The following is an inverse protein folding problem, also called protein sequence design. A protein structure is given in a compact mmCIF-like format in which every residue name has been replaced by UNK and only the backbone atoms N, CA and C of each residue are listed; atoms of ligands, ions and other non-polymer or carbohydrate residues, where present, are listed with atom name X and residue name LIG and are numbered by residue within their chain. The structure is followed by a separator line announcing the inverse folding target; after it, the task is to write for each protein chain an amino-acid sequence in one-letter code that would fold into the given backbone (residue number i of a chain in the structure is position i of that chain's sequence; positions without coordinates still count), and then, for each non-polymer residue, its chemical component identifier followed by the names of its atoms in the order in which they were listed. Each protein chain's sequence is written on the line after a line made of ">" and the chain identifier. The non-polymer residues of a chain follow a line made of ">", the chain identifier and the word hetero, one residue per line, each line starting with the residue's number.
data_IF_016576727303
#
_entry.id   IF_016576727303
#
_cell.length_a   1.000
_cell.length_b   1.000
_cell.length_c   1.000
_cell.angle_alpha   90.00
_cell.angle_beta   90.00
_cell.angle_gamma   90.00
#
_symmetry.space_group_name_H-M   'P 1'
#
loop_
_entity.id
_entity.type
_entity.pdbx_description
1 polymer ?
#
# COMPACT_ATOMS: atom_id res chain seq x y z
N UNK A 1 -12.03 2.91 17.43
CA UNK A 1 -10.56 3.64 16.79
C UNK A 1 -10.42 2.89 15.10
N UNK A 2 -10.70 1.72 14.96
CA UNK A 2 -10.69 0.86 13.59
C UNK A 2 -12.12 1.76 12.59
N UNK A 3 -12.72 1.75 13.26
CA UNK A 3 -14.49 2.64 12.49
C UNK A 3 -13.79 3.96 11.78
N UNK A 4 -13.15 4.73 12.26
CA UNK A 4 -12.29 6.11 12.52
C UNK A 4 -11.60 6.08 11.20
N UNK A 5 -10.80 5.17 11.64
CA UNK A 5 -9.14 5.15 10.63
C UNK A 5 -9.97 4.84 8.97
N UNK A 6 -11.36 4.01 9.37
CA UNK A 6 -11.53 3.37 7.87
C UNK A 6 -12.52 4.67 7.06
N UNK A 7 -12.78 5.41 7.93
CA UNK A 7 -13.73 6.63 7.45
C UNK A 7 -12.88 7.88 7.17
N UNK A 8 -11.86 7.76 7.43
CA UNK A 8 -10.35 8.65 7.48
C UNK A 8 -9.98 8.14 5.97
N UNK A 9 -9.93 7.03 5.63
CA UNK A 9 -8.91 6.04 4.89
C UNK A 9 -9.90 6.54 3.67
N UNK A 10 -11.52 6.37 3.47
CA UNK A 10 -12.52 6.33 2.60
C UNK A 10 -12.29 7.65 2.06
N UNK A 11 -12.35 8.60 3.07
CA UNK A 11 -12.54 9.87 2.29
C UNK A 11 -11.39 10.60 1.65
N UNK A 12 -10.12 9.80 2.26
CA UNK A 12 -9.17 10.45 1.80
C UNK A 12 -9.04 9.59 -0.42
N UNK A 13 -9.10 8.35 0.15
CA UNK A 13 -9.25 8.02 -1.36
C UNK A 13 -10.38 8.35 -2.18
N UNK A 14 -11.53 8.92 -2.00
CA UNK A 14 -12.32 9.45 -2.60
C UNK A 14 -11.97 11.13 -3.21
N UNK A 15 -11.09 11.63 -2.29
CA UNK A 15 -10.47 12.91 -2.88
C UNK A 15 -9.52 12.37 -3.88
N UNK A 16 -8.55 11.89 -3.83
CA UNK A 16 -7.69 11.24 -4.85
C UNK A 16 -8.65 10.68 -6.06
N UNK A 17 -9.66 10.33 -5.74
CA UNK A 17 -10.34 9.93 -7.47
C UNK A 17 -10.48 11.24 -7.68
N UNK A 18 -11.18 12.31 -7.14
CA UNK A 18 -11.59 13.75 -7.18
C UNK A 18 -10.82 14.84 -7.91
N UNK A 19 -9.05 14.32 -7.61
CA UNK A 19 -8.33 15.15 -8.39
C UNK A 19 -7.96 15.52 -9.76
N UNK A 20 -8.04 16.72 -10.39
CA UNK A 20 -7.53 17.07 -11.16
C UNK A 20 -6.25 15.90 -12.16
N UNK A 21 -6.59 15.39 -13.11
CA UNK A 21 -5.36 14.71 -13.90
C UNK A 21 -4.15 15.30 -13.76
N UNK A 22 -3.31 16.66 -13.88
CA UNK A 22 -2.52 16.73 -13.66
C UNK A 22 -1.76 16.72 -11.86
N UNK A 23 -2.34 16.26 -10.76
CA UNK A 23 -2.49 16.37 -10.00
C UNK A 23 -2.08 15.03 -9.62
N UNK A 24 -2.63 14.32 -10.17
CA UNK A 24 -2.75 12.69 -10.09
C UNK A 24 -1.59 12.41 -10.70
N UNK A 25 -1.44 12.83 -11.79
CA UNK A 25 0.01 12.43 -12.71
C UNK A 25 0.86 12.91 -11.83
N UNK A 26 0.96 13.97 -10.93
CA UNK A 26 2.19 14.44 -10.31
C UNK A 26 2.34 13.22 -8.81
N UNK A 27 1.53 12.93 -8.41
CA UNK A 27 1.52 11.64 -7.20
C UNK A 27 1.62 10.27 -7.92
N UNK A 28 1.42 9.77 -9.32
CA UNK A 28 1.87 8.84 -9.69
C UNK A 28 3.24 8.97 -9.95
N UNK A 29 3.76 10.00 -10.62
CA UNK A 29 4.83 10.18 -10.72
C UNK A 29 6.49 10.13 -9.15
N UNK A 30 5.83 10.70 -8.32
CA UNK A 30 6.22 10.73 -6.52
C UNK A 30 5.77 9.14 -6.16
N UNK A 31 5.98 8.38 -6.93
CA UNK A 31 5.23 6.74 -6.40
C UNK A 31 6.84 5.94 -5.97
N UNK A 32 6.99 5.77 -4.69
CA UNK A 32 8.04 5.04 -3.93
C UNK A 32 9.43 6.57 -3.88
N UNK A 33 8.83 7.71 -3.54
CA UNK A 33 9.48 8.71 -3.07
C UNK A 33 9.07 8.69 -1.69
N UNK A 34 10.00 9.45 -0.78
CA UNK A 34 9.82 9.66 0.50
C UNK A 34 8.82 10.94 0.48
N UNK A 35 7.89 11.58 1.14
CA UNK A 35 7.40 12.86 1.59
C UNK A 35 7.92 13.98 1.42
N UNK A 36 9.35 13.63 2.24
CA UNK A 36 10.34 14.41 2.17
C UNK A 36 11.35 14.73 0.88
N UNK A 37 10.92 14.31 0.14
CA UNK A 37 11.37 14.25 -1.60
C UNK A 37 10.38 14.70 -2.28
N UNK A 38 9.04 14.79 -1.83
CA UNK A 38 7.86 15.33 -3.10
C UNK A 38 8.43 16.96 -3.39
N UNK A 39 8.02 16.78 -4.97
CA UNK A 39 8.08 18.26 -4.89
C UNK A 39 7.05 19.24 -4.92
N UNK A 40 6.71 20.30 -4.91
CA UNK A 40 5.57 21.29 -4.63
C UNK A 40 4.25 20.93 -5.45
N UNK A 41 4.23 20.21 -6.63
CA UNK A 41 2.96 19.85 -6.91
C UNK A 41 2.05 18.72 -6.58
N UNK A 42 3.15 18.04 -6.03
CA UNK A 42 3.05 16.24 -5.57
C UNK A 42 2.42 16.79 -4.27
N UNK A 43 3.10 17.34 -2.97
CA UNK A 43 3.23 17.68 -2.20
C UNK A 43 1.29 18.56 -2.04
N UNK A 44 1.50 19.58 -2.71
CA UNK A 44 0.07 20.12 -2.82
C UNK A 44 -0.90 19.64 -3.19
N UNK A 45 -0.72 18.53 -4.01
CA UNK A 45 -2.23 17.88 -4.26
C UNK A 45 -2.35 16.50 -3.07
N UNK A 46 -1.40 15.88 -2.37
CA UNK A 46 -1.67 15.09 -1.25
C UNK A 46 -2.32 15.96 -0.25
N UNK A 47 -1.36 16.95 -0.07
CA UNK A 47 -2.31 18.15 1.24
C UNK A 47 -3.76 18.20 1.31
N UNK A 48 -4.01 18.34 -0.05
CA UNK A 48 -5.28 18.53 -0.67
C UNK A 48 -6.41 17.39 -0.08
N UNK A 49 -5.85 16.15 -0.65
CA UNK A 49 -6.35 15.28 -0.04
C UNK A 49 -6.72 14.51 1.32
N UNK A 50 -6.00 15.19 2.32
CA UNK A 50 -5.44 14.84 3.69
C UNK A 50 -6.51 15.35 4.37
N UNK A 51 -6.85 14.02 4.97
CA UNK A 51 -8.14 14.93 6.18
C UNK A 51 -7.66 15.34 7.52
N UNK A 52 -8.77 16.49 7.91
CA UNK A 52 -7.96 16.89 9.77
C UNK A 52 -8.33 15.57 10.72
N UNK A 53 -6.99 15.77 11.22
CA UNK A 53 -7.60 13.96 12.53
C UNK A 53 -5.91 13.49 11.82
N UNK A 54 -5.47 13.63 10.82
CA UNK A 54 -4.41 12.61 10.79
C UNK A 54 -2.82 13.02 11.24
N UNK A 55 -2.27 12.52 12.20
CA UNK A 55 -1.35 12.68 12.68
C UNK A 55 0.47 13.40 11.83
N UNK A 56 0.83 13.83 12.04
CA UNK A 56 2.12 14.53 11.07
C UNK A 56 3.16 13.36 11.49
N UNK A 57 3.14 12.49 11.75
CA UNK A 57 3.94 11.11 11.78
C UNK A 57 3.74 10.34 11.22
N UNK A 58 2.20 10.10 11.18
CA UNK A 58 1.63 9.37 10.27
C UNK A 58 2.08 9.74 8.57
N UNK A 59 2.31 11.02 8.58
CA UNK A 59 2.04 11.37 6.99
C UNK A 59 2.33 10.58 5.74
N UNK A 60 3.81 10.34 6.39
CA UNK A 60 4.86 9.66 4.77
C UNK A 60 3.90 7.88 4.67
N UNK A 61 3.28 7.74 5.42
CA UNK A 61 2.36 5.98 5.00
C UNK A 61 1.44 6.55 4.34
N UNK A 62 0.55 7.89 4.62
CA UNK A 62 -0.74 8.12 3.75
C UNK A 62 -0.20 8.48 2.66
N UNK A 63 1.11 9.41 2.63
CA UNK A 63 1.52 10.19 1.07
C UNK A 63 1.98 8.89 0.46
N UNK A 64 2.87 7.47 1.05
CA UNK A 64 3.07 6.46 -0.21
C UNK A 64 1.71 5.96 -0.78
N UNK A 65 0.69 5.65 0.35
CA UNK A 65 -0.75 4.73 -0.71
C UNK A 65 -1.52 5.44 -1.63
N UNK A 66 -1.35 6.82 -0.96
CA UNK A 66 -1.85 7.74 -1.75
C UNK A 66 -1.17 7.79 -3.37
N UNK A 67 0.13 7.78 -3.37
CA UNK A 67 0.95 7.46 -4.49
C UNK A 67 0.38 6.46 -4.98
N UNK A 68 0.93 5.18 -4.05
CA UNK A 68 0.51 3.73 -5.19
C UNK A 68 -0.54 4.02 -5.85
N UNK A 69 -1.63 4.20 -5.23
CA UNK A 69 -3.15 4.37 -5.17
C UNK A 69 -2.94 5.10 -6.99
N UNK A 70 -2.52 5.94 -7.57
CA UNK A 70 -2.75 6.81 -8.45
C UNK A 70 -1.31 5.68 -9.43
N UNK A 71 -0.89 4.98 -9.36
CA UNK A 71 -0.92 4.20 -10.24
C UNK A 71 -2.03 3.88 -11.48
N UNK A 72 -3.00 3.39 -10.69
CA UNK A 72 -4.12 3.08 -11.34
C UNK A 72 -4.84 4.08 -11.68
N UNK A 73 -6.13 3.44 -12.33
CA UNK A 73 -7.82 4.54 -12.64
C UNK A 73 -7.97 4.99 -11.72
N UNK A 74 -8.84 6.08 -11.64
CA UNK A 74 -9.81 6.76 -10.29
C UNK A 74 -10.62 5.52 -10.61
N UNK A 75 -11.36 5.13 -8.89
CA UNK A 75 -11.99 4.71 -8.80
C UNK A 75 -11.74 2.44 -8.74
N UNK A 76 -10.63 2.29 -9.18
CA UNK A 76 -10.01 0.86 -9.00
C UNK A 76 -9.91 0.27 -8.07
N UNK A 77 -10.53 -0.93 -8.01
CA UNK A 77 -10.78 -1.72 -6.95
C UNK A 77 -9.52 -2.67 -6.84
N UNK A 78 -8.74 -3.24 -6.25
CA UNK A 78 -7.55 -3.88 -5.69
C UNK A 78 -7.71 -5.07 -4.95
N UNK A 79 -6.70 -6.30 -5.07
CA UNK A 79 -6.92 -7.25 -3.76
C UNK A 79 -6.08 -6.78 -2.83
N UNK A 80 -6.04 -7.60 -1.77
CA UNK A 80 -4.68 -7.17 -0.83
C UNK A 80 -3.24 -7.78 -1.67
N UNK A 81 -2.14 -6.45 -1.33
CA UNK A 81 -0.99 -7.06 -1.81
C UNK A 81 -0.28 -8.16 -1.31
N UNK A 82 -0.25 -9.11 -0.16
CA UNK A 82 0.18 -10.17 0.25
C UNK A 82 -0.62 -11.00 -0.39
N UNK A 83 -1.70 -11.14 -0.91
CA UNK A 83 -2.68 -11.68 -1.64
C UNK A 83 -1.88 -11.99 -3.04
N UNK A 84 -1.48 -11.10 -3.90
CA UNK A 84 -0.34 -10.46 -4.74
C UNK A 84 0.60 -11.59 -4.88
N UNK A 85 1.49 -11.09 -3.45
CA UNK A 85 3.01 -11.61 -3.31
C UNK A 85 2.43 -12.83 -3.15
N UNK A 86 1.81 -13.35 -2.77
CA UNK A 86 1.74 -15.07 -2.54
C UNK A 86 1.59 -15.80 -4.06
N UNK A 87 0.54 -15.45 -4.97
CA UNK A 87 0.66 -15.87 -6.49
C UNK A 87 2.46 -15.54 -7.08
N UNK A 88 2.60 -14.68 -7.03
CA UNK A 88 3.68 -14.44 -7.73
C UNK A 88 5.46 -14.69 -7.04
N UNK A 89 5.40 -15.16 -5.77
CA UNK A 89 6.37 -15.93 -4.90
C UNK A 89 6.64 -17.20 -6.02
N UNK A 90 5.68 -18.04 -5.94
CA UNK A 90 6.11 -18.94 -7.01
C UNK A 90 6.17 -19.16 -7.94
N UNK A 91 7.20 -18.30 -8.70
CA UNK A 91 7.42 -17.94 -9.95
C UNK A 91 8.62 -18.16 -10.13
N UNK A 92 9.64 -17.64 -8.82
CA UNK A 92 11.05 -18.21 -8.81
C UNK A 92 11.40 -17.93 -7.54
N UNK A 93 12.06 -18.81 -7.17
CA UNK A 93 13.22 -18.48 -5.59
C UNK A 93 13.88 -16.96 -5.57
N UNK A 94 14.34 -16.37 -6.65
CA UNK A 94 14.24 -15.04 -6.65
C UNK A 94 13.25 -14.22 -5.92
N UNK A 95 11.90 -14.41 -6.49
CA UNK A 95 10.74 -13.87 -5.87
C UNK A 95 10.60 -13.88 -4.75
N UNK A 96 10.88 -15.45 -4.19
CA UNK A 96 10.69 -15.59 -2.66
C UNK A 96 11.71 -15.27 -1.70
N UNK A 97 12.89 -14.83 -2.03
CA UNK A 97 13.75 -14.40 -1.23
C UNK A 97 13.39 -12.46 -1.25
N UNK A 98 13.14 -12.11 -2.47
CA UNK A 98 12.36 -10.79 -2.58
C UNK A 98 11.03 -10.62 -1.37
N UNK A 99 10.36 -11.53 -1.15
CA UNK A 99 9.39 -11.12 -0.55
C UNK A 99 9.64 -11.38 0.68
N UNK A 100 10.34 -12.05 1.48
CA UNK A 100 11.13 -12.71 2.95
C UNK A 100 11.68 -11.48 3.25
N UNK A 101 12.96 -10.93 2.11
CA UNK A 101 12.99 -9.72 2.70
C UNK A 101 12.31 -8.17 3.29
N UNK A 102 10.98 -8.32 2.40
CA UNK A 102 10.40 -7.29 2.61
C UNK A 102 10.30 -7.55 3.86
N UNK A 103 9.47 -8.77 4.42
CA UNK A 103 8.77 -9.25 5.73
C UNK A 103 9.90 -8.68 6.88
N UNK A 104 11.11 -8.75 6.35
CA UNK A 104 12.61 -8.39 7.41
C UNK A 104 12.17 -6.53 7.99
N UNK A 105 11.96 -5.53 7.07
CA UNK A 105 12.38 -4.45 6.71
C UNK A 105 11.45 -3.88 7.85
N UNK A 106 11.58 -2.52 8.18
CA UNK A 106 10.70 -1.71 9.30
C UNK A 106 10.21 -0.27 8.27
N UNK A 107 9.44 -0.25 8.64
CA UNK A 107 9.32 1.60 8.25
C UNK A 107 10.02 2.39 8.72
N UNK A 108 10.88 3.11 8.02
CA UNK A 108 11.98 4.08 8.67
C UNK A 108 12.01 5.31 7.70
N UNK A 109 12.77 6.27 8.05
CA UNK A 109 12.23 7.65 7.33
C UNK A 109 14.27 7.26 6.28
N UNK A 110 14.84 6.49 5.97
CA UNK A 110 15.56 5.92 5.08
C UNK A 110 15.11 5.44 3.73
N UNK A 111 13.70 4.94 4.03
CA UNK A 111 12.64 4.79 2.61
C UNK A 111 13.23 3.28 2.18
N UNK A 112 13.75 2.20 2.99
CA UNK A 112 14.29 1.13 2.70
C UNK A 112 13.05 0.37 2.45
N UNK A 113 12.18 0.29 3.44
CA UNK A 113 11.13 -0.74 2.88
C UNK A 113 10.18 -0.80 1.90
N UNK A 114 10.04 1.41 1.71
CA UNK A 114 9.33 2.08 0.34
C UNK A 114 10.09 1.38 -0.48
N UNK A 115 11.70 1.54 -0.72
CA UNK A 115 12.08 0.62 -2.12
C UNK A 115 11.66 -0.37 -2.24
N UNK A 116 11.38 -1.01 -1.62
CA UNK A 116 11.50 -2.17 -1.71
C UNK A 116 10.00 -2.88 -2.45
N UNK A 117 9.15 -2.30 -1.50
CA UNK A 117 7.84 -1.74 -1.57
C UNK A 117 7.57 -1.90 -2.63
N UNK A 118 7.52 -0.29 -3.40
CA UNK A 118 7.79 -0.01 -4.66
C UNK A 118 7.79 -0.86 -5.77
N UNK A 119 9.29 -1.81 -5.64
CA UNK A 119 9.55 -2.50 -6.56
C UNK A 119 8.37 -3.40 -7.02
N UNK A 120 7.97 -4.48 -5.51
CA UNK A 120 6.85 -5.10 -5.52
C UNK A 120 5.35 -4.94 -6.07
N UNK A 121 4.76 -3.54 -5.84
CA UNK A 121 3.67 -2.80 -6.79
C UNK A 121 3.66 -3.07 -8.15
N UNK A 122 5.15 -1.86 -8.36
CA UNK A 122 5.74 -1.72 -9.60
C UNK A 122 5.44 -3.58 -11.11
N UNK A 123 6.12 -4.39 -10.38
CA UNK A 123 6.38 -5.49 -10.72
C UNK A 123 4.55 -6.10 -10.83
N UNK A 124 3.88 -6.38 -9.38
CA UNK A 124 2.54 -6.81 -9.47
C UNK A 124 1.61 -5.91 -10.67
N UNK A 125 1.85 -4.40 -11.03
CA UNK A 125 1.17 -3.34 -11.78
C UNK A 125 1.64 -4.12 -12.99
N UNK A 126 2.91 -4.55 -13.67
CA UNK A 126 3.05 -4.86 -15.10
C UNK A 126 2.29 -6.32 -15.30
N UNK A 127 2.48 -7.11 -14.03
CA UNK A 127 0.98 -8.25 -14.28
C UNK A 127 -0.07 -7.76 -14.37
N UNK A 128 -0.28 -7.46 -14.60
CA UNK A 128 -2.41 -6.71 -14.79
C UNK A 128 -2.65 -7.06 -13.32
N UNK A 129 -2.32 -6.93 -12.22
CA UNK A 129 -2.91 -7.13 -10.69
C UNK A 129 -3.45 -5.61 -10.59
N UNK A 130 -4.03 -5.13 -9.76
CA UNK A 130 -4.63 -3.90 -8.97
C UNK A 130 -4.26 -4.22 -7.50
N UNK A 131 -3.50 -3.21 -6.72
CA UNK A 131 -3.23 -3.64 -5.48
C UNK A 131 -4.41 -2.44 -4.65
N UNK A 132 -5.02 -3.18 -3.37
CA UNK A 132 -5.93 -2.58 -2.70
C UNK A 132 -5.17 -1.46 -1.51
N UNK A 133 -5.08 -0.41 -2.04
CA UNK A 133 -4.31 0.88 -1.44
C UNK A 133 -4.69 1.03 -0.23
N UNK A 134 -5.92 0.79 0.35
CA UNK A 134 -7.14 1.11 1.49
C UNK A 134 -6.40 -0.04 2.17
N UNK A 135 -6.23 -0.94 1.85
CA UNK A 135 -5.54 -2.33 2.92
C UNK A 135 -4.41 -1.86 3.16
N UNK A 136 -3.45 -1.56 1.93
CA UNK A 136 -1.76 -1.62 1.99
C UNK A 136 -1.88 -0.24 3.08
N UNK A 137 -2.41 0.80 3.07
CA UNK A 137 -2.36 1.84 4.00
C UNK A 137 -2.58 1.37 5.29
N UNK A 138 -3.53 0.91 6.00
CA UNK A 138 -3.49 0.18 7.09
C UNK A 138 -2.65 -0.62 7.64
N UNK A 139 -2.20 -1.22 6.37
CA UNK A 139 -1.04 -2.29 7.08
C UNK A 139 0.39 -1.80 7.17
N UNK A 140 0.59 -0.67 6.20
CA UNK A 140 1.88 0.42 6.47
C UNK A 140 1.68 1.37 8.05
N UNK A 141 0.57 1.70 8.60
CA UNK A 141 0.34 1.79 9.68
C UNK A 141 0.23 1.30 10.58
N UNK A 142 0.64 -0.35 10.67
CA UNK A 142 0.38 -1.05 11.44
C UNK A 142 1.74 -2.08 11.46
N UNK A 143 2.95 -1.23 10.34
CA UNK A 143 3.95 -2.18 10.09
C UNK A 143 5.31 -2.15 11.19
N UNK A 144 5.28 -0.99 12.18
CA UNK A 144 6.28 -1.18 12.87
C UNK A 144 6.15 -1.96 14.42
N UNK A 145 4.70 -2.48 14.75
CA UNK A 145 4.40 -2.96 16.12
C UNK A 145 5.47 -4.00 16.24
N UNK A 146 5.28 -4.14 16.99
CA UNK A 146 6.35 -4.67 18.35
C UNK A 146 5.97 -6.19 18.08
N UNK A 147 4.72 -6.67 17.68
CA UNK A 147 4.66 -7.95 17.83
C UNK A 147 4.50 -8.28 16.31
N UNK A 148 4.70 -7.39 15.25
CA UNK A 148 5.04 -7.85 14.18
C UNK A 148 3.53 -8.14 13.66
N UNK A 149 2.67 -7.75 13.73
CA UNK A 149 1.11 -7.50 13.48
C UNK A 149 0.66 -8.40 12.32
N UNK A 150 0.93 -6.77 10.89
CA UNK A 150 1.03 -7.19 9.32
C UNK A 150 2.15 -8.28 9.12
N UNK A 151 3.82 -8.22 9.64
CA UNK A 151 4.20 -9.37 8.76
C UNK A 151 3.70 -10.61 9.15
N UNK A 152 3.06 -10.86 10.20
CA UNK A 152 2.99 -12.16 10.63
C UNK A 152 1.71 -12.87 9.57
N UNK A 153 0.80 -11.64 9.52
CA UNK A 153 -0.56 -11.75 8.41
C UNK A 153 -0.26 -11.87 6.94
N UNK A 154 0.76 -11.48 7.02
CA UNK A 154 0.97 -11.48 5.33
C UNK A 154 1.92 -12.89 5.06
N UNK A 155 2.36 -13.36 6.13
CA UNK A 155 3.39 -14.48 5.58
C UNK A 155 2.00 -15.73 5.76
N UNK A 156 1.61 -15.53 6.80
CA UNK A 156 -0.01 -16.84 7.01
C UNK A 156 -0.41 -16.67 5.86
N UNK A 157 -0.74 -15.41 5.10
CA UNK A 157 -1.38 -15.72 3.85
C UNK A 157 -0.39 -16.18 2.38
N UNK A 158 0.84 -15.65 2.46
CA UNK A 158 1.61 -16.59 1.63
C UNK A 158 1.97 -17.72 1.89
N UNK A 159 1.62 -17.95 3.18
CA UNK A 159 1.96 -19.66 3.27
C UNK A 159 1.00 -20.47 3.60
N UNK A 160 -0.19 -19.79 2.84
CA UNK A 160 -1.43 -20.29 2.79
C UNK A 160 -1.89 -21.29 4.43
N UNK A 161 -1.42 -20.15 5.31
CA UNK A 161 -1.65 -21.17 6.57
C UNK A 161 -3.31 -20.35 7.06
N UNK A 162 -4.19 -20.46 6.27
CA UNK A 162 -5.77 -19.77 6.11
C UNK A 162 -6.79 -20.82 7.10
N UNK A 163 -7.08 -20.22 7.62
CA UNK A 163 -8.42 -20.96 8.56
C UNK A 163 -9.27 -21.71 7.35
N UNK A 164 -9.80 -23.07 7.74
CA UNK A 164 -10.53 -23.73 6.75
C UNK A 164 -11.92 -22.78 6.73
N UNK A 165 -12.47 -22.05 7.33
CA UNK A 165 -13.81 -21.71 7.18
C UNK A 165 -13.82 -20.66 6.00
N UNK A 166 -12.40 -20.13 5.74
CA UNK A 166 -12.34 -18.81 4.96
C UNK A 166 -12.38 -19.87 3.48
N UNK A 167 -12.28 -20.63 3.30
CA UNK A 167 -12.48 -21.03 1.64
C UNK A 167 -13.88 -21.13 0.86
N UNK A 168 -15.19 -21.04 2.09
CA UNK A 168 -16.48 -20.91 1.06
C UNK A 168 -16.72 -19.72 0.62
N UNK A 169 -16.19 -18.89 0.87
CA UNK A 169 -16.32 -17.57 0.14
C UNK A 169 -15.50 -17.56 -1.49
N UNK A 170 -15.13 -17.91 -1.79
CA UNK A 170 -14.65 -18.22 -3.63
C UNK A 170 -15.15 -19.02 -4.24
N UNK A 171 -16.67 -19.58 -4.61
CA UNK A 171 -17.05 -20.29 -5.18
C UNK A 171 -17.94 -18.93 -6.08
N UNK A 172 -17.73 -18.38 -7.45
CA UNK A 172 -18.60 -17.88 -8.59
C UNK A 172 -17.78 -17.49 -9.35
#
# INVERSE_FOLDING_TARGET
>A
MQEQQKHLSDAFFTKLDSLPSGDRAALKRAAGSMLSEADGKAMSAFFHCLTYGIKPYRESQWFAAGCFYCLWDAGSRGIPLEKILCRMKNESDSMKRRVAALLDQRWEDDGYLLTKLTRMIKMARQKGYCVDCAALLDDLLHWNSDLQIVQRKWARTMYQITDPTDEKGETV
#
